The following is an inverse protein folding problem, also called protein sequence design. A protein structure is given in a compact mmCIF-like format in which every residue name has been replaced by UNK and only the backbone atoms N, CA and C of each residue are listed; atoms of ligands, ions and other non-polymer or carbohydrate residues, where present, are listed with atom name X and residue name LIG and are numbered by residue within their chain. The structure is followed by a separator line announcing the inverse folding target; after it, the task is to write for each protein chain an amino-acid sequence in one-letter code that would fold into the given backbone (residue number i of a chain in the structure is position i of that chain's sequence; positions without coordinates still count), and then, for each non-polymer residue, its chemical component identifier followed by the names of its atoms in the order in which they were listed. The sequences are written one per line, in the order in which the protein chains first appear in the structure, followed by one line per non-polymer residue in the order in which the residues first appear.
data_IF_741978209401
#
_entry.id   IF_741978209401
#
_cell.length_a   1.000
_cell.length_b   1.000
_cell.length_c   1.000
_cell.angle_alpha   90.00
_cell.angle_beta   90.00
_cell.angle_gamma   90.00
#
_symmetry.space_group_name_H-M   'P 1'
#
loop_
_entity.id
_entity.type
_entity.pdbx_description
1 polymer ?
#
# COMPACT_ATOMS: atom_id res chain seq x y z
N UNK A 1 3.21 -5.62 -20.94
CA UNK A 1 4.38 -4.37 -20.57
C UNK A 1 3.01 -3.22 -19.42
N UNK A 2 2.66 -3.40 -18.31
CA UNK A 2 2.28 -2.43 -17.46
C UNK A 2 2.71 -3.40 -16.00
N UNK A 3 3.76 -2.66 -15.66
CA UNK A 3 4.15 -2.93 -14.37
C UNK A 3 3.58 -1.56 -13.30
N UNK A 4 2.42 -2.13 -13.02
CA UNK A 4 2.09 -1.20 -12.27
C UNK A 4 2.87 -0.88 -10.77
N UNK A 5 3.35 0.02 -11.02
CA UNK A 5 4.37 0.96 -9.96
C UNK A 5 3.42 0.95 -8.48
N UNK A 6 3.71 -0.19 -7.49
CA UNK A 6 3.52 -0.28 -6.08
C UNK A 6 4.06 1.11 -5.97
N UNK A 7 3.26 2.17 -5.71
CA UNK A 7 3.56 3.68 -5.31
C UNK A 7 2.57 4.25 -4.68
N UNK A 8 3.33 5.09 -3.02
CA UNK A 8 2.52 6.07 -2.41
C UNK A 8 1.76 7.22 -3.22
N UNK A 9 -0.05 6.73 -3.30
CA UNK A 9 0.11 8.11 -3.71
C UNK A 9 0.07 9.65 -3.62
N UNK A 10 0.47 9.96 -2.64
CA UNK A 10 0.89 11.33 -1.67
C UNK A 10 2.65 11.38 -1.80
N UNK A 11 3.48 10.89 -1.43
CA UNK A 11 4.59 10.82 -1.52
C UNK A 11 5.56 10.21 -2.62
N UNK A 12 4.72 9.23 -3.77
CA UNK A 12 5.26 8.55 -4.74
C UNK A 12 6.58 8.04 -4.52
N UNK A 13 6.68 7.30 -2.92
CA UNK A 13 7.59 6.36 -2.60
C UNK A 13 7.22 5.41 -2.68
N UNK A 14 8.48 4.51 -2.81
CA UNK A 14 8.24 3.05 -3.95
C UNK A 14 8.82 2.39 -2.74
N UNK A 15 8.29 0.73 -2.54
CA UNK A 15 8.78 -0.53 -1.52
C UNK A 15 10.54 -0.52 -2.10
N UNK A 16 10.92 -0.45 -3.72
CA UNK A 16 12.00 -0.60 -3.91
C UNK A 16 13.62 0.56 -3.44
N UNK A 17 13.06 1.61 -2.42
CA UNK A 17 13.83 2.69 -2.02
C UNK A 17 13.91 2.12 -0.54
N UNK A 18 12.92 1.71 0.35
CA UNK A 18 13.18 0.97 1.29
C UNK A 18 12.19 -0.16 1.74
N UNK A 19 12.61 -1.76 1.80
CA UNK A 19 12.00 -2.45 1.95
C UNK A 19 11.40 -2.92 2.86
N UNK A 20 11.46 -1.84 3.99
CA UNK A 20 10.52 -1.93 4.89
C UNK A 20 9.49 -0.92 5.25
N UNK A 21 9.69 -0.42 4.14
CA UNK A 21 8.66 -0.04 4.21
C UNK A 21 7.04 -0.36 3.85
N UNK A 22 5.90 -0.14 4.35
CA UNK A 22 4.79 -0.66 4.43
C UNK A 22 3.75 -0.32 3.85
N UNK A 23 3.30 -0.45 2.05
CA UNK A 23 1.86 0.42 1.48
C UNK A 23 0.88 -0.75 2.38
N UNK A 24 0.42 0.29 2.38
CA UNK A 24 -1.08 -0.28 2.57
C UNK A 24 -2.26 0.04 1.63
N UNK A 25 -3.25 -0.97 1.21
CA UNK A 25 -4.07 -0.62 0.26
C UNK A 25 -5.60 -0.57 1.06
N UNK A 26 -6.44 0.49 0.52
CA UNK A 26 -7.56 0.96 0.36
C UNK A 26 -9.07 -0.55 -0.08
N UNK A 27 -10.63 -0.08 0.38
CA UNK A 27 -11.24 -0.44 -0.51
C UNK A 27 -11.45 -0.19 -2.11
N UNK A 28 -11.09 1.45 -2.14
CA UNK A 28 -10.96 1.62 -3.68
C UNK A 28 -9.69 1.03 -4.16
N UNK A 29 -8.76 0.42 -3.98
CA UNK A 29 -7.70 0.18 -4.72
C UNK A 29 -6.59 1.08 -4.52
N UNK A 30 -6.65 2.11 -4.10
CA UNK A 30 -5.74 3.01 -4.13
C UNK A 30 -4.75 2.13 -2.88
N UNK A 31 -3.31 2.97 -2.79
CA UNK A 31 -2.09 2.37 -1.87
C UNK A 31 -1.47 3.71 -1.38
N UNK A 32 -1.23 3.40 -0.07
CA UNK A 32 -0.18 4.50 0.46
C UNK A 32 0.79 4.13 1.13
N UNK A 33 1.98 4.98 1.95
CA UNK A 33 2.92 4.21 2.31
C UNK A 33 2.38 4.45 4.26
N UNK A 34 2.94 3.65 4.88
CA UNK A 34 2.57 4.15 6.20
C UNK A 34 2.64 5.67 6.43
N UNK A 35 3.37 6.13 6.14
CA UNK A 35 3.75 7.71 6.77
C UNK A 35 3.10 8.50 6.26
N UNK A 36 2.57 8.10 5.26
CA UNK A 36 1.29 9.30 4.41
C UNK A 36 -0.14 8.51 5.20
N UNK A 37 -0.16 7.61 5.56
CA UNK A 37 -1.63 6.82 6.25
C UNK A 37 -1.75 7.78 7.28
N UNK A 38 -0.77 7.46 8.29
CA UNK A 38 -0.58 8.38 9.59
C UNK A 38 -0.74 9.33 9.00
N UNK A 39 -0.28 10.46 8.68
CA UNK A 39 -0.17 11.69 8.65
C UNK A 39 -1.34 12.39 7.86
N UNK A 40 -2.15 11.68 6.99
CA UNK A 40 -3.22 12.06 6.18
C UNK A 40 -4.63 11.54 7.05
N UNK A 41 -4.58 10.08 7.28
CA UNK A 41 -6.07 9.48 7.18
C UNK A 41 -5.84 8.84 8.75
N UNK A 42 -5.35 9.49 9.44
CA UNK A 42 -5.19 9.45 11.09
C UNK A 42 -5.78 10.46 12.46
N UNK A 43 -5.17 11.72 11.27
CA UNK A 43 -5.93 12.99 12.21
C UNK A 43 -7.31 13.35 11.41
N UNK A 44 -7.85 12.84 10.25
CA UNK A 44 -9.41 12.68 9.91
C UNK A 44 -9.87 12.23 8.97
N UNK A 45 -10.68 11.56 8.47
CA UNK A 45 -11.64 10.77 8.15
C UNK A 45 -10.85 12.13 6.46
N UNK A 46 -10.27 11.07 5.83
CA UNK A 46 -10.07 12.44 4.15
C UNK A 46 -10.60 11.39 3.13
N UNK A 47 -10.70 11.81 2.28
CA UNK A 47 -11.35 11.22 1.18
C UNK A 47 -9.88 11.08 0.00
N UNK A 48 -9.92 9.79 -0.29
CA UNK A 48 -8.94 9.34 -1.42
C UNK A 48 -9.20 10.32 -2.40
N UNK A 49 -7.62 11.33 -2.91
CA UNK A 49 -7.50 11.92 -3.94
C UNK A 49 -7.20 11.54 -4.99
N UNK A 50 -7.54 10.18 -5.47
CA UNK A 50 -7.51 9.54 -6.55
C UNK A 50 -9.19 9.38 -7.33
N UNK A 51 -9.74 8.94 -6.18
CA UNK A 51 -11.32 8.49 -6.33
C UNK A 51 -12.58 9.13 -5.78
N UNK A 52 -11.91 10.17 -4.80
CA UNK A 52 -12.98 10.75 -3.90
C UNK A 52 -13.52 9.94 -2.54
N UNK A 53 -13.23 8.81 -2.59
CA UNK A 53 -14.22 7.95 -1.54
C UNK A 53 -13.65 8.36 -0.05
N UNK A 54 -14.68 8.17 1.20
CA UNK A 54 -14.04 8.61 2.02
C UNK A 54 -13.70 7.47 2.78
N UNK A 55 -12.16 7.89 2.98
CA UNK A 55 -11.12 7.04 4.00
C UNK A 55 -10.65 7.52 5.24
N UNK A 56 -10.98 6.04 6.18
CA UNK A 56 -10.12 6.00 7.74
C UNK A 56 -9.18 5.23 7.83
N UNK A 57 -7.96 5.39 8.49
CA UNK A 57 -6.84 4.62 8.73
C UNK A 57 -7.25 2.84 8.78
N UNK A 58 -8.55 2.69 9.90
CA UNK A 58 -9.14 1.23 10.01
C UNK A 58 -9.36 0.59 8.29
N UNK A 59 -9.87 1.68 7.17
CA UNK A 59 -10.45 0.93 5.87
C UNK A 59 -8.61 0.68 5.22
N UNK A 60 -7.67 1.01 5.68
CA UNK A 60 -6.46 0.63 5.35
C UNK A 60 -5.93 -1.58 5.67
N UNK A 61 -5.78 -1.63 4.92
CA UNK A 61 -5.25 -3.29 5.05
C UNK A 61 -3.77 -3.62 4.62
N UNK A 62 -2.95 -3.65 5.85
CA UNK A 62 -1.64 -4.03 5.52
C UNK A 62 -1.78 -5.39 4.18
N UNK A 63 -1.04 -5.45 3.05
CA UNK A 63 -0.82 -6.89 2.24
C UNK A 63 -0.03 -7.54 3.63
N UNK A 64 -1.19 -8.34 3.66
CA UNK A 64 -0.67 -9.36 4.85
C UNK A 64 0.37 -10.83 3.79
N UNK A 65 1.78 -9.56 3.64
CA UNK A 65 3.15 -10.63 3.21
C UNK A 65 3.05 -12.00 3.84
N UNK A 66 1.86 -12.56 3.44
CA UNK A 66 1.93 -14.43 4.43
C UNK A 66 2.60 -14.92 3.02
N UNK A 67 3.60 -15.78 2.92
CA UNK A 67 4.12 -16.37 2.48
C UNK A 67 3.34 -16.38 0.48
N UNK A 68 4.78 -15.92 -0.22
CA UNK A 68 5.16 -16.63 -1.47
C UNK A 68 6.23 -16.75 -1.54
N UNK A 69 7.11 -17.04 -0.55
CA UNK A 69 8.14 -17.80 -0.43
C UNK A 69 7.62 -19.10 -1.51
N UNK A 70 7.41 -19.19 -2.27
CA UNK A 70 7.48 -20.66 -3.09
C UNK A 70 8.77 -21.18 -3.16
N UNK A 71 9.08 -21.62 -1.95
CA UNK A 71 10.17 -22.74 -1.86
C UNK A 71 10.12 -23.29 -3.14
N UNK A 72 11.04 -22.82 -4.18
CA UNK A 72 11.58 -24.06 -5.36
C UNK A 72 11.97 -25.33 -5.07
N UNK A 73 10.95 -26.02 -5.04
CA UNK A 73 11.84 -27.63 -4.61
C UNK A 73 11.87 -27.90 -6.16
N UNK A 74 13.22 -28.09 -6.14
CA UNK A 74 13.70 -29.26 -6.87
C UNK A 74 13.39 -29.70 -7.63
N UNK A 75 13.59 -29.37 -9.53
CA UNK A 75 13.87 -30.18 -10.22
C UNK A 75 15.21 -31.53 -10.02
N UNK A 76 14.92 -32.49 -10.26
CA UNK A 76 15.99 -33.16 -9.93
C UNK A 76 16.46 -33.47 -11.63
#
# INVERSE_FOLDING_TARGET
MTETELKCLICKIDSFIDPSIKLYISPCLHQVCEVCLFKVFDLTPSPCPQCGTLLRRINFMAPTFEDIAVEREIKV
#
